data_IF_929558040941
#
_entry.id   IF_929558040941
#
_cell.length_a   1.000
_cell.length_b   1.000
_cell.length_c   1.000
_cell.angle_alpha   90.00
_cell.angle_beta   90.00
_cell.angle_gamma   90.00
#
_symmetry.space_group_name_H-M   'P 1'
#
loop_
_entity.id
_entity.type
_entity.pdbx_description
1 polymer ?
#
# COMPACT_ATOMS: atom_id res chain seq x y z
N UNK A 1 37.04 38.06 38.32
CA UNK A 1 36.88 36.71 38.68
C UNK A 1 34.47 36.48 38.63
N UNK A 2 34.22 36.09 37.32
CA UNK A 2 32.59 35.69 37.47
C UNK A 2 32.71 34.85 36.11
N UNK A 3 32.84 33.43 36.46
CA UNK A 3 32.56 32.53 35.08
C UNK A 3 30.80 32.39 34.99
N UNK A 4 31.16 32.84 33.67
CA UNK A 4 29.63 32.62 32.90
C UNK A 4 29.41 31.85 32.16
N UNK A 5 28.84 30.74 32.84
CA UNK A 5 28.54 29.32 32.28
C UNK A 5 27.28 29.86 31.09
N UNK A 6 27.71 29.65 29.57
CA UNK A 6 27.32 29.53 28.59
C UNK A 6 26.70 27.93 28.49
N UNK A 7 25.47 28.07 29.10
CA UNK A 7 24.76 26.64 28.84
C UNK A 7 24.34 26.85 27.39
N UNK A 8 25.17 25.92 26.37
CA UNK A 8 24.74 25.61 25.02
C UNK A 8 23.49 24.77 25.55
N UNK A 9 22.30 24.94 25.18
CA UNK A 9 21.15 24.43 24.94
C UNK A 9 21.44 24.45 23.63
N UNK A 10 21.70 23.10 23.34
CA UNK A 10 21.45 22.00 21.95
C UNK A 10 20.15 22.23 21.49
N UNK A 11 19.32 22.23 20.63
CA UNK A 11 18.38 22.32 19.99
C UNK A 11 18.24 20.40 19.74
N UNK A 12 17.39 20.16 20.58
CA UNK A 12 16.88 18.48 20.35
C UNK A 12 16.23 18.29 19.00
N UNK A 13 16.84 18.79 17.97
CA UNK A 13 16.14 18.41 16.71
C UNK A 13 15.34 16.88 16.70
N UNK A 14 14.20 17.25 17.07
CA UNK A 14 13.18 15.85 16.96
C UNK A 14 13.35 15.97 15.55
N UNK A 15 13.74 14.95 15.24
CA UNK A 15 13.55 13.95 13.86
C UNK A 15 12.00 13.42 14.46
N UNK A 16 11.41 14.17 13.88
CA UNK A 16 9.87 13.64 14.14
C UNK A 16 10.23 12.57 12.77
N UNK A 17 10.43 11.31 13.02
CA UNK A 17 9.92 9.89 12.04
C UNK A 17 8.46 10.01 11.86
N UNK A 18 8.43 10.71 10.63
CA UNK A 18 7.04 10.79 9.94
C UNK A 18 7.31 8.78 9.37
N UNK A 19 7.07 8.05 10.74
CA UNK A 19 6.43 6.63 10.61
C UNK A 19 4.96 6.91 9.93
N UNK A 20 4.88 7.23 8.47
CA UNK A 20 3.21 6.93 8.46
C UNK A 20 3.42 5.57 8.62
N UNK A 21 2.13 4.92 9.46
CA UNK A 21 2.10 3.65 9.18
C UNK A 21 2.35 2.68 7.80
N UNK A 22 2.94 2.16 7.74
CA UNK A 22 3.04 1.19 6.19
C UNK A 22 1.70 0.79 6.49
N UNK A 23 0.70 0.90 6.01
CA UNK A 23 -0.73 0.02 6.17
C UNK A 23 0.16 -1.35 5.33
N UNK A 24 0.02 -2.49 5.82
CA UNK A 24 0.71 -3.54 5.19
C UNK A 24 -0.58 -3.25 4.09
N UNK A 25 -0.12 -3.35 2.70
CA UNK A 25 -0.36 -2.91 1.31
C UNK A 25 -1.35 -4.49 1.49
N UNK A 26 -2.58 -4.15 2.08
CA UNK A 26 -3.84 -5.19 1.42
C UNK A 26 -3.97 -5.56 0.46
N UNK A 27 -3.69 -6.78 -0.11
CA UNK A 27 -3.63 -7.07 -2.17
C UNK A 27 -5.21 -6.35 -1.89
N UNK A 28 -5.95 -6.41 -2.12
CA UNK A 28 -7.09 -5.51 -1.71
C UNK A 28 -8.23 -6.79 -1.07
N UNK A 29 -8.99 -6.40 -0.86
CA UNK A 29 -10.69 -6.99 -0.21
C UNK A 29 -11.18 -7.74 -1.36
N UNK A 30 -11.11 -9.23 -0.86
CA UNK A 30 -12.16 -10.48 -1.88
C UNK A 30 -13.52 -10.49 -1.68
N UNK A 31 -13.60 -9.37 -2.41
CA UNK A 31 -15.20 -9.19 -2.89
C UNK A 31 -16.05 -9.91 -3.47
N UNK A 32 -15.24 -11.07 -4.10
CA UNK A 32 -16.03 -12.12 -4.73
C UNK A 32 -16.24 -13.68 -4.21
N UNK A 33 -16.14 -13.06 -2.55
CA UNK A 33 -16.09 -14.37 -2.01
C UNK A 33 -17.21 -13.63 -0.70
N UNK A 34 -17.26 -12.54 -0.87
CA UNK A 34 -18.41 -12.19 0.42
C UNK A 34 -19.83 -12.24 -0.39
N UNK A 35 -20.54 -12.73 0.66
CA UNK A 35 -21.78 -13.22 0.69
C UNK A 35 -23.05 -12.15 -0.14
N UNK A 36 -22.89 -11.26 0.54
CA UNK A 36 -23.29 -9.62 0.15
C UNK A 36 -23.02 -8.97 -1.39
N UNK A 37 -21.72 -9.61 -1.62
CA UNK A 37 -21.20 -8.53 -2.93
C UNK A 37 -21.63 -9.60 -4.18
N UNK A 38 -21.72 -11.02 -3.75
CA UNK A 38 -22.41 -12.17 -4.81
C UNK A 38 -23.92 -11.83 -5.27
N UNK A 39 -24.70 -12.05 -3.94
CA UNK A 39 -26.42 -11.51 -3.66
C UNK A 39 -26.16 -10.50 -4.81
N UNK A 40 -25.61 -9.29 -4.47
CA UNK A 40 -26.02 -7.77 -4.64
C UNK A 40 -25.77 -7.57 -6.43
N UNK A 41 -24.28 -8.04 -6.46
CA UNK A 41 -24.08 -8.44 -8.09
C UNK A 41 -24.42 -9.39 -8.94
N UNK A 42 -25.38 -10.66 -8.20
CA UNK A 42 -25.69 -11.80 -8.87
C UNK A 42 -24.64 -12.59 -9.71
N UNK A 43 -23.73 -13.04 -9.12
CA UNK A 43 -22.63 -13.42 -9.51
C UNK A 43 -22.57 -14.86 -9.58
N UNK A 44 -22.04 -15.18 -10.65
CA UNK A 44 -21.98 -16.40 -11.09
C UNK A 44 -21.22 -16.94 -10.47
N UNK A 45 -20.78 -18.85 -9.86
CA UNK A 45 -19.82 -19.41 -9.79
C UNK A 45 -18.86 -19.48 -10.71
N UNK A 46 -18.59 -19.61 -12.41
CA UNK A 46 -17.72 -19.23 -13.26
C UNK A 46 -16.88 -18.13 -12.98
N UNK A 47 -17.89 -16.37 -12.39
CA UNK A 47 -17.63 -15.46 -12.90
C UNK A 47 -16.28 -15.44 -11.24
N UNK A 48 -17.20 -15.81 -10.26
CA UNK A 48 -16.59 -15.74 -8.99
C UNK A 48 -14.89 -16.48 -9.19
N UNK A 49 -14.78 -17.83 -9.64
CA UNK A 49 -13.91 -18.87 -9.83
C UNK A 49 -12.96 -18.12 -10.81
N UNK A 50 -13.42 -17.56 -11.96
CA UNK A 50 -12.42 -16.49 -13.02
C UNK A 50 -11.96 -15.50 -12.12
N UNK A 51 -12.73 -14.53 -11.35
CA UNK A 51 -12.11 -13.22 -10.83
C UNK A 51 -10.91 -13.97 -9.73
N UNK A 52 -11.09 -15.19 -8.75
CA UNK A 52 -10.26 -15.66 -7.77
C UNK A 52 -9.10 -16.18 -8.85
N UNK A 53 -9.03 -16.95 -9.70
CA UNK A 53 -7.89 -17.25 -10.40
C UNK A 53 -6.45 -16.08 -11.26
N UNK A 54 -7.66 -15.11 -11.42
CA UNK A 54 -6.95 -13.63 -11.55
C UNK A 54 -6.44 -13.16 -10.37
N UNK A 55 -6.55 -13.23 -9.20
CA UNK A 55 -6.34 -12.56 -7.92
C UNK A 55 -5.34 -13.88 -7.84
N UNK A 56 -5.46 -14.96 -8.17
CA UNK A 56 -4.17 -16.17 -6.97
C UNK A 56 -3.47 -15.67 -8.02
N UNK A 57 -3.12 -15.59 -9.46
CA UNK A 57 -1.97 -15.28 -10.20
C UNK A 57 -1.05 -14.00 -10.08
N UNK A 58 -1.82 -13.05 -9.80
CA UNK A 58 -1.02 -11.92 -9.32
C UNK A 58 -0.88 -11.39 -7.97
N UNK A 59 -1.21 -12.49 -6.71
CA UNK A 59 -1.15 -12.27 -6.01
C UNK A 59 0.61 -12.84 -5.44
N UNK A 60 0.81 -14.02 -6.04
CA UNK A 60 1.81 -14.37 -5.93
C UNK A 60 3.19 -14.32 -6.43
N UNK A 61 2.87 -13.43 -7.04
CA UNK A 61 3.73 -12.53 -8.02
C UNK A 61 3.87 -11.04 -7.18
N UNK A 62 2.93 -10.76 -6.72
CA UNK A 62 2.77 -9.52 -6.02
C UNK A 62 3.36 -9.69 -4.53
N UNK A 63 3.32 -10.88 -3.71
CA UNK A 63 4.48 -11.17 -2.73
C UNK A 63 5.47 -11.28 -3.09
N UNK A 64 6.20 -12.17 -4.04
CA UNK A 64 7.77 -12.21 -4.26
C UNK A 64 8.32 -11.04 -4.67
N UNK A 65 7.60 -9.44 -5.44
CA UNK A 65 8.19 -8.29 -5.74
C UNK A 65 7.75 -7.76 -4.41
N UNK A 66 7.44 -8.35 -3.51
CA UNK A 66 7.16 -7.32 -2.30
C UNK A 66 8.25 -7.60 -1.39
N UNK A 67 9.26 -8.80 -1.50
CA UNK A 67 10.07 -9.58 -0.78
C UNK A 67 11.30 -8.75 -1.45
N UNK A 68 11.03 -8.44 -2.64
CA UNK A 68 12.21 -7.98 -3.85
C UNK A 68 12.35 -6.43 -2.84
N UNK A 69 11.19 -5.58 -3.05
CA UNK A 69 11.56 -4.59 -2.64
C UNK A 69 11.78 -4.10 -1.47
N UNK A 70 11.70 -5.26 -0.22
CA UNK A 70 11.77 -4.96 1.14
C UNK A 70 13.59 -4.75 0.62
N UNK A 71 14.13 -6.28 0.42
CA UNK A 71 15.75 -5.90 0.38
C UNK A 71 15.90 -5.02 -0.07
N UNK A 72 15.59 -4.10 -0.88
CA UNK A 72 15.87 -2.74 -1.72
C UNK A 72 15.89 -1.80 -0.77
N UNK A 73 15.22 -1.69 -0.40
CA UNK A 73 14.70 -0.46 0.61
C UNK A 73 15.30 -0.54 1.84
N UNK A 74 15.97 -2.04 2.08
CA UNK A 74 16.81 -2.40 3.33
C UNK A 74 18.19 -1.55 2.98
N UNK A 75 18.56 -2.33 1.95
CA UNK A 75 19.92 -1.57 1.15
C UNK A 75 19.84 -0.34 0.99
N UNK A 76 19.32 0.51 0.57
CA UNK A 76 18.89 2.28 0.47
C UNK A 76 18.69 2.25 2.30
N UNK A 77 18.45 2.07 2.98
CA UNK A 77 18.40 2.45 4.41
C UNK A 77 19.99 2.42 5.01
N UNK A 78 20.23 1.43 4.44
CA UNK A 78 22.13 0.97 5.15
C UNK A 78 22.83 2.01 3.92
N UNK A 79 22.73 2.17 3.01
CA UNK A 79 23.73 3.13 2.07
C UNK A 79 23.37 4.49 2.49
N UNK A 80 22.73 5.12 3.36
CA UNK A 80 21.84 6.66 3.57
C UNK A 80 22.57 6.74 5.03
N UNK A 81 22.42 5.43 5.91
CA UNK A 81 23.44 5.41 7.15
C UNK A 81 24.47 5.45 7.34
N UNK A 82 25.42 5.05 6.32
CA UNK A 82 26.69 4.31 6.04
C UNK A 82 27.42 5.89 5.11
N UNK A 83 26.52 7.00 5.43
CA UNK A 83 26.73 8.04 4.27
C UNK A 83 27.20 8.10 2.86
N UNK A 84 27.30 6.78 2.14
CA UNK A 84 27.46 6.23 1.31
C UNK A 84 27.71 7.62 -0.22
N UNK A 85 27.93 7.58 -1.15
CA UNK A 85 28.49 8.26 -2.57
C UNK A 85 27.15 8.50 -3.24
N UNK A 86 26.02 9.91 -3.39
CA UNK A 86 25.28 10.08 -3.78
C UNK A 86 24.87 9.35 -5.10
N UNK A 87 25.80 9.45 -6.17
CA UNK A 87 25.44 8.50 -7.23
C UNK A 87 25.21 7.07 -6.81
N UNK A 88 24.93 6.63 -5.95
CA UNK A 88 25.21 4.82 -5.50
C UNK A 88 24.02 5.31 -4.77
N UNK A 89 23.43 5.84 -3.71
CA UNK A 89 22.34 6.06 -3.27
C UNK A 89 21.09 6.84 -4.47
N UNK A 90 21.45 7.46 -5.05
CA UNK A 90 20.81 7.34 -6.52
C UNK A 90 20.43 6.09 -7.35
N UNK A 91 20.89 5.45 -7.92
CA UNK A 91 21.04 3.80 -8.83
C UNK A 91 20.40 2.69 -7.50
N UNK A 92 20.42 3.44 -6.56
CA UNK A 92 19.49 2.38 -5.39
C UNK A 92 18.07 3.37 -5.07
N UNK A 93 17.98 3.97 -5.12
CA UNK A 93 16.73 4.54 -5.07
C UNK A 93 16.02 4.34 -6.80
N UNK A 94 16.82 4.16 -7.93
CA UNK A 94 16.23 3.78 -9.01
C UNK A 94 15.68 2.83 -8.90
N UNK A 95 16.29 1.95 -8.55
CA UNK A 95 16.01 0.08 -8.26
C UNK A 95 14.64 0.23 -7.41
N UNK A 96 14.62 0.89 -6.41
CA UNK A 96 12.92 0.89 -5.71
C UNK A 96 11.98 1.35 -6.26
N UNK A 97 12.35 2.56 -7.00
CA UNK A 97 10.90 3.03 -7.75
C UNK A 97 10.35 2.01 -8.86
N UNK A 98 11.88 1.51 -9.56
CA UNK A 98 11.36 0.68 -10.62
C UNK A 98 10.16 -0.69 -9.90
N UNK A 99 11.19 -1.14 -8.71
CA UNK A 99 10.01 -2.59 -8.26
C UNK A 99 8.50 -1.62 -7.60
N UNK A 100 8.53 -0.65 -7.14
CA UNK A 100 7.31 0.34 -6.47
C UNK A 100 6.09 0.18 -8.02
N UNK A 101 6.88 0.88 -9.31
CA UNK A 101 5.93 1.36 -9.89
C UNK A 101 5.69 -0.08 -11.04
N UNK A 102 6.28 -0.91 -10.97
CA UNK A 102 6.06 -2.40 -11.44
C UNK A 102 4.34 -3.11 -10.67
N UNK A 103 4.82 -3.10 -9.73
CA UNK A 103 4.39 -3.26 -8.11
C UNK A 103 2.68 -2.51 -8.57
N UNK A 104 2.53 -1.68 -8.54
CA UNK A 104 1.46 -0.77 -8.83
C UNK A 104 0.60 -1.30 -10.62
N UNK A 105 1.82 -1.13 -11.30
CA UNK A 105 1.24 -1.27 -12.52
C UNK A 105 0.42 -3.22 -12.51
N UNK A 106 1.02 -3.83 -11.99
CA UNK A 106 0.48 -5.11 -11.75
C UNK A 106 -0.68 -5.31 -11.11
N UNK A 107 -0.79 -4.40 -10.05
CA UNK A 107 -2.28 -4.31 -9.12
C UNK A 107 -3.46 -3.60 -9.69
N UNK A 108 -2.64 -2.44 -10.68
CA UNK A 108 -4.36 -2.35 -11.79
C UNK A 108 -4.59 -2.74 -12.58
N UNK A 109 -3.65 -3.68 -13.41
CA UNK A 109 -4.12 -4.57 -14.53
C UNK A 109 -4.91 -5.70 -13.50
N UNK A 110 -4.63 -6.18 -12.88
CA UNK A 110 -5.30 -7.40 -11.58
C UNK A 110 -6.67 -6.81 -11.53
N UNK A 111 -6.79 -5.37 -11.22
CA UNK A 111 -7.96 -4.84 -10.93
C UNK A 111 -8.80 -4.51 -12.17
N UNK A 112 -8.26 -4.39 -13.63
CA UNK A 112 -8.86 -4.69 -14.59
C UNK A 112 -9.70 -5.82 -15.19
N UNK A 113 -8.50 -6.54 -14.80
CA UNK A 113 -8.82 -8.22 -15.40
C UNK A 113 -9.76 -8.62 -14.46
N UNK A 114 -10.13 -8.52 -13.77
CA UNK A 114 -11.06 -8.77 -12.55
C UNK A 114 -12.52 -8.59 -13.33
N UNK A 115 -12.68 -6.43 -13.61
CA UNK A 115 -13.21 -5.79 -14.01
C UNK A 115 -14.50 -6.49 -15.13
N UNK A 116 -13.27 -7.03 -16.31
CA UNK A 116 -13.32 -7.46 -17.52
C UNK A 116 -14.43 -8.63 -17.03
N UNK A 117 -14.32 -9.49 -16.28
CA UNK A 117 -15.14 -10.72 -16.00
C UNK A 117 -16.34 -10.09 -16.08
N UNK A 118 -16.89 -9.09 -15.36
CA UNK A 118 -18.19 -8.51 -15.13
C UNK A 118 -18.64 -7.94 -16.10
N UNK A 119 -20.29 -8.02 -16.22
CA UNK A 119 -21.02 -7.09 -17.50
C UNK A 119 -20.87 -5.51 -16.81
N UNK A 120 -21.41 -4.93 -18.05
CA UNK A 120 -21.53 -3.49 -18.00
C UNK A 120 -22.58 -2.94 -16.12
N UNK A 121 -23.07 -3.44 -16.15
CA UNK A 121 -24.39 -3.47 -15.04
C UNK A 121 -23.89 -3.55 -13.75
N UNK A 122 -23.04 -5.22 -13.61
CA UNK A 122 -22.25 -5.25 -12.45
C UNK A 122 -21.39 -4.34 -12.24
N UNK A 123 -20.52 -3.80 -12.92
CA UNK A 123 -19.13 -2.71 -12.67
C UNK A 123 -19.85 -1.58 -12.08
N UNK A 124 -20.58 -1.42 -12.25
CA UNK A 124 -21.61 0.07 -12.43
C UNK A 124 -21.62 -0.32 -10.38
N UNK A 125 -22.80 -1.38 -10.20
CA UNK A 125 -23.02 -1.67 -9.07
C UNK A 125 -21.78 -2.04 -7.88
N UNK A 126 -20.54 -3.20 -8.82
CA UNK A 126 -19.71 -2.80 -7.88
C UNK A 126 -18.80 -1.89 -7.49
N UNK A 127 -18.60 -0.67 -8.18
CA UNK A 127 -18.66 0.86 -7.91
C UNK A 127 -19.23 1.30 -6.60
N UNK A 128 -20.81 1.30 -6.54
CA UNK A 128 -21.59 1.54 -5.62
C UNK A 128 -21.23 0.93 -4.05
N UNK A 129 -21.23 -0.28 -3.89
CA UNK A 129 -20.56 -1.30 -3.12
C UNK A 129 -19.97 -0.78 -2.45
N UNK A 130 -18.66 -1.07 -3.43
CA UNK A 130 -17.20 -0.20 -2.37
C UNK A 130 -17.21 0.88 -2.09
N UNK A 131 -17.83 1.84 -2.32
CA UNK A 131 -18.12 3.34 -1.45
C UNK A 131 -18.94 3.14 -0.32
N UNK A 132 -19.76 2.26 -0.57
CA UNK A 132 -20.76 2.25 0.91
C UNK A 132 -19.70 1.21 1.44
N UNK A 133 -19.15 0.15 1.08
CA UNK A 133 -18.48 -0.69 2.16
C UNK A 133 -17.11 0.29 3.12
N UNK A 134 -17.11 1.07 1.87
CA UNK A 134 -15.60 2.22 2.10
C UNK A 134 -16.06 2.88 3.36
N UNK A 135 -17.62 3.72 3.49
CA UNK A 135 -18.09 4.20 4.51
C UNK A 135 -18.79 3.88 4.91
N UNK A 136 -18.82 2.65 5.58
CA UNK A 136 -19.27 1.59 6.59
C UNK A 136 -18.04 1.43 7.26
N UNK A 137 -16.85 1.13 6.89
CA UNK A 137 -15.90 0.38 7.26
C UNK A 137 -14.78 1.81 7.45
N UNK A 138 -14.65 2.79 7.14
CA UNK A 138 -13.95 4.20 7.30
C UNK A 138 -13.95 4.05 8.86
N UNK A 139 -13.20 4.02 9.96
CA UNK A 139 -13.38 4.14 11.15
C UNK A 139 -13.33 6.17 10.74
N UNK A 140 -13.99 6.56 11.89
CA UNK A 140 -13.93 7.67 11.82
C UNK A 140 -12.63 8.10 12.92
N UNK A 141 -11.54 9.01 12.45
CA UNK A 141 -10.15 9.27 13.44
C UNK A 141 -11.30 10.01 14.22
N UNK A 142 -10.92 8.89 15.83
CA UNK A 142 -11.17 9.91 16.69
C UNK A 142 -10.35 11.07 17.16
N UNK A 143 -10.42 12.32 16.76
CA UNK A 143 -10.30 13.30 17.36
C UNK A 143 -9.13 13.29 19.10
N UNK A 144 -8.09 13.19 18.97
CA UNK A 144 -6.95 12.89 19.87
C UNK A 144 -7.93 14.61 20.65
N UNK A 145 -9.09 14.40 21.57
CA UNK A 145 -8.99 15.42 22.08
C UNK A 145 -7.76 15.91 22.84
N UNK A 146 -7.84 17.28 22.64
CA UNK A 146 -6.75 18.37 23.50
C UNK A 146 -7.23 18.65 24.43
N UNK A 147 -6.72 18.32 25.97
CA UNK A 147 -6.93 19.00 26.80
C UNK A 147 -5.76 18.80 27.77
#
# INVERSE_FOLDING_TARGET
>A
MRQTWIRRLLPALLLLALTAPVHGQSFGFAWWKDAQFQRELALSADQSARIDAIFQAAISQLRSKKEELDKQEDLLSQQIVAGADETLVTRQVDKVEAIRSHMNKMRTLMLLKERQVLSPDQRVKLGKLHEQWEREHKRPERGRGVK
#
